data_IF_752597090500
#
_entry.id   IF_752597090500
#
_cell.length_a   1.000
_cell.length_b   1.000
_cell.length_c   1.000
_cell.angle_alpha   90.00
_cell.angle_beta   90.00
_cell.angle_gamma   90.00
#
_symmetry.space_group_name_H-M   'P 1'
#
loop_
_entity.id
_entity.type
_entity.pdbx_description
1 polymer ?
#
# COMPACT_ATOMS: atom_id res chain seq x y z
N UNK A 1 24.34 14.20 8.22
CA UNK A 1 22.58 14.19 8.33
C UNK A 1 22.29 13.18 9.55
N UNK A 2 21.89 13.49 10.86
CA UNK A 2 21.63 12.63 11.91
C UNK A 2 20.41 11.77 11.51
N UNK A 3 20.58 10.80 12.02
CA UNK A 3 19.77 9.98 11.93
C UNK A 3 18.21 10.17 12.46
N UNK A 4 17.95 11.32 13.23
CA UNK A 4 17.21 11.85 13.71
C UNK A 4 15.61 12.34 12.63
N UNK A 5 16.17 12.21 11.22
CA UNK A 5 15.43 13.07 10.20
C UNK A 5 14.62 11.59 9.68
N UNK A 6 14.55 10.64 10.57
CA UNK A 6 13.65 9.59 9.91
C UNK A 6 12.55 9.19 10.92
N UNK A 7 12.31 10.14 11.66
CA UNK A 7 11.08 9.88 12.67
C UNK A 7 9.97 10.59 11.65
N UNK A 8 9.45 10.31 11.23
CA UNK A 8 7.70 10.73 10.83
C UNK A 8 6.82 10.64 12.01
N UNK A 9 6.53 11.94 11.99
CA UNK A 9 5.32 11.92 13.06
C UNK A 9 4.21 10.44 13.52
N UNK A 10 4.10 9.83 14.07
CA UNK A 10 3.01 9.28 14.78
C UNK A 10 2.28 9.90 15.07
N UNK A 11 0.97 9.95 14.89
CA UNK A 11 -0.32 10.37 14.47
C UNK A 11 -1.70 9.35 15.16
N UNK A 12 -2.12 9.31 15.92
CA UNK A 12 -3.30 8.57 16.34
C UNK A 12 -4.19 9.58 15.97
N UNK A 13 -5.15 8.33 15.39
CA UNK A 13 -6.75 9.06 15.20
C UNK A 13 -7.89 8.19 16.30
N UNK A 14 -8.60 8.86 16.72
CA UNK A 14 -9.78 8.80 17.55
C UNK A 14 -11.10 9.19 16.90
N UNK A 15 -12.18 8.50 17.23
CA UNK A 15 -13.53 8.74 17.25
C UNK A 15 -14.12 10.32 18.25
N UNK A 16 -15.20 10.64 17.69
CA UNK A 16 -15.71 11.74 18.96
C UNK A 16 -16.01 11.58 20.19
N UNK A 17 -15.96 9.99 20.73
CA UNK A 17 -16.28 9.83 22.11
C UNK A 17 -14.67 8.92 22.13
N UNK A 18 -13.41 9.20 22.16
CA UNK A 18 -12.21 8.71 21.97
C UNK A 18 -11.62 7.45 22.09
N UNK A 19 -12.37 6.54 21.18
CA UNK A 19 -12.13 5.42 21.04
C UNK A 19 -11.31 5.41 19.69
N UNK A 20 -10.11 4.85 20.22
CA UNK A 20 -9.11 4.07 19.15
C UNK A 20 -9.86 4.04 17.56
N UNK A 21 -9.34 4.73 16.19
CA UNK A 21 -9.57 3.93 15.18
C UNK A 21 -8.11 3.51 14.37
N UNK A 22 -6.93 4.29 14.41
CA UNK A 22 -6.23 3.82 13.61
C UNK A 22 -5.00 5.13 14.25
N UNK A 23 -3.33 4.12 13.87
CA UNK A 23 -2.21 5.05 13.93
C UNK A 23 -1.93 5.46 12.39
N UNK A 24 -1.24 6.38 11.95
CA UNK A 24 -0.54 6.62 11.35
C UNK A 24 0.93 7.17 11.50
N UNK A 25 1.83 6.86 10.52
CA UNK A 25 3.20 7.55 10.12
C UNK A 25 3.35 8.52 8.77
N UNK A 26 4.58 9.78 9.15
CA UNK A 26 3.73 10.72 8.34
C UNK A 26 2.38 12.08 8.30
N UNK A 27 2.05 12.09 7.90
CA UNK A 27 1.28 13.55 7.73
C UNK A 27 -0.23 13.32 7.80
N UNK A 28 -0.96 13.60 9.26
CA UNK A 28 -2.75 13.24 9.01
C UNK A 28 -3.22 15.10 8.96
N UNK A 29 -4.04 15.41 7.89
CA UNK A 29 -4.37 17.10 8.22
C UNK A 29 -5.92 17.08 8.74
N UNK A 30 -6.43 17.92 8.95
CA UNK A 30 -8.36 18.20 8.88
C UNK A 30 -8.50 18.03 6.81
N UNK A 31 -9.80 17.17 7.05
CA UNK A 31 -10.53 17.02 6.07
C UNK A 31 -9.98 15.69 5.13
N UNK A 32 -8.78 14.97 5.99
CA UNK A 32 -8.48 13.73 5.32
C UNK A 32 -9.32 13.07 6.16
N UNK A 33 -9.40 11.76 4.52
CA UNK A 33 -10.46 10.60 5.22
C UNK A 33 -9.95 9.26 5.68
N UNK A 34 -10.81 8.69 6.02
CA UNK A 34 -10.26 7.12 6.41
C UNK A 34 -11.71 5.99 6.02
N UNK A 35 -11.55 5.45 5.53
CA UNK A 35 -12.53 3.77 5.48
C UNK A 35 -12.13 3.05 5.97
N UNK A 36 -12.61 2.84 7.42
CA UNK A 36 -12.16 1.21 8.18
C UNK A 36 -12.43 -0.13 7.56
N UNK A 37 -11.42 -1.41 7.77
CA UNK A 37 -11.57 -2.48 7.59
C UNK A 37 -13.04 -2.95 7.25
N UNK A 38 -13.99 -2.38 8.09
CA UNK A 38 -15.59 -2.45 8.29
C UNK A 38 -16.31 -1.09 6.95
N UNK A 39 -15.66 -1.25 6.18
CA UNK A 39 -16.22 0.15 5.41
C UNK A 39 -17.05 1.51 5.90
N UNK A 40 -16.45 1.75 6.87
CA UNK A 40 -17.18 2.69 7.29
C UNK A 40 -16.30 4.17 7.21
N UNK A 41 -17.02 5.56 6.58
CA UNK A 41 -15.97 6.29 6.58
C UNK A 41 -15.91 7.49 7.67
N UNK A 42 -15.11 7.45 7.74
CA UNK A 42 -14.58 8.34 9.47
C UNK A 42 -13.80 9.83 8.35
N UNK A 43 -13.77 11.01 9.02
CA UNK A 43 -13.24 12.20 8.39
C UNK A 43 -12.37 12.89 9.50
N UNK A 44 -11.51 13.02 9.15
CA UNK A 44 -10.57 14.10 10.32
C UNK A 44 -11.40 15.78 10.50
N UNK A 45 -11.87 15.64 11.54
CA UNK A 45 -12.41 16.94 11.98
C UNK A 45 -11.48 18.34 12.46
N UNK A 46 -10.17 17.40 13.34
CA UNK A 46 -9.07 18.53 13.78
C UNK A 46 -7.94 17.50 14.16
N UNK A 47 -7.17 18.20 14.40
CA UNK A 47 -5.78 17.68 14.51
C UNK A 47 -5.23 18.59 15.31
N UNK A 48 -4.29 17.74 17.00
CA UNK A 48 -3.96 18.75 17.59
C UNK A 48 -2.77 17.84 18.67
N UNK A 49 -1.61 18.21 18.83
CA UNK A 49 -0.49 17.27 19.45
C UNK A 49 -0.14 15.93 18.71
N UNK A 50 -0.55 15.66 17.92
CA UNK A 50 -0.21 14.88 17.43
C UNK A 50 -1.30 14.08 17.20
N UNK A 51 -2.20 14.07 18.00
CA UNK A 51 -4.00 13.59 17.96
C UNK A 51 -4.42 13.60 16.68
N UNK A 52 -5.42 12.77 16.30
CA UNK A 52 -6.49 13.41 15.37
C UNK A 52 -7.97 13.04 15.67
N UNK A 53 -8.99 13.49 15.82
CA UNK A 53 -10.19 13.30 16.21
C UNK A 53 -10.98 13.50 14.49
N UNK A 54 -11.80 12.22 14.23
CA UNK A 54 -12.02 11.92 13.19
C UNK A 54 -14.03 12.04 13.62
N UNK A 55 -14.92 12.57 12.39
CA UNK A 55 -15.99 12.03 12.76
C UNK A 55 -16.14 10.77 12.02
N UNK A 56 -17.58 10.25 12.35
CA UNK A 56 -18.18 9.37 11.25
C UNK A 56 -19.00 9.88 10.50
N UNK A 57 -19.01 9.80 9.02
CA UNK A 57 -19.68 10.38 8.21
C UNK A 57 -20.95 9.07 7.75
N UNK A 58 -20.01 7.73 7.44
CA UNK A 58 -21.38 6.87 7.33
C UNK A 58 -20.98 5.47 7.00
N UNK A 59 -21.60 4.93 6.62
CA UNK A 59 -21.09 3.40 5.80
C UNK A 59 -20.62 4.23 4.21
N UNK A 60 -19.45 3.69 3.69
CA UNK A 60 -19.04 3.78 2.84
C UNK A 60 -19.75 2.53 1.41
N UNK A 61 -20.12 2.95 0.26
CA UNK A 61 -20.45 2.24 -1.03
C UNK A 61 -19.16 1.93 -1.50
N UNK A 62 -19.06 0.59 -1.49
CA UNK A 62 -18.05 -0.53 -2.22
C UNK A 62 -18.92 -0.97 -3.53
N UNK A 63 -17.54 -0.64 -4.50
CA UNK A 63 -18.11 -1.58 -5.73
C UNK A 63 -18.46 -2.72 -5.52
N UNK A 64 -19.78 -3.06 -6.03
CA UNK A 64 -20.01 -4.25 -6.72
C UNK A 64 -19.12 -5.59 -7.50
N UNK A 65 -18.45 -6.78 -6.81
CA UNK A 65 -17.65 -7.73 -7.00
C UNK A 65 -18.67 -8.73 -7.13
N UNK A 66 -20.04 -9.17 -7.13
CA UNK A 66 -20.69 -9.99 -7.13
C UNK A 66 -20.26 -11.20 -7.88
N UNK A 67 -19.86 -10.78 -9.10
CA UNK A 67 -19.59 -11.58 -10.50
C UNK A 67 -17.92 -12.23 -10.27
N UNK A 68 -17.05 -11.89 -9.22
CA UNK A 68 -15.95 -12.69 -8.62
C UNK A 68 -16.54 -13.81 -7.91
N UNK A 69 -15.99 -14.73 -8.94
CA UNK A 69 -15.79 -15.96 -8.39
C UNK A 69 -14.81 -16.67 -7.06
N UNK A 70 -14.77 -16.75 -5.85
CA UNK A 70 -14.46 -17.18 -4.77
C UNK A 70 -13.89 -18.44 -4.66
N UNK A 71 -12.79 -18.18 -6.19
CA UNK A 71 -12.00 -19.63 -6.34
C UNK A 71 -11.31 -20.42 -4.83
N UNK A 72 -11.61 -21.53 -4.72
CA UNK A 72 -10.91 -22.37 -3.63
C UNK A 72 -9.33 -21.60 -3.59
N UNK A 73 -9.09 -20.50 -2.98
CA UNK A 73 -7.63 -20.40 -2.66
C UNK A 73 -6.29 -21.54 -2.39
N UNK A 74 -6.15 -21.79 -3.65
CA UNK A 74 -4.76 -22.85 -2.96
C UNK A 74 -3.51 -22.23 -2.55
N UNK A 75 -3.41 -22.68 -1.20
CA UNK A 75 -2.25 -22.22 -0.99
C UNK A 75 -1.20 -22.02 -1.92
N UNK A 76 -0.62 -20.89 -2.55
CA UNK A 76 0.62 -21.59 -3.22
C UNK A 76 1.99 -21.32 -2.50
N UNK A 77 2.58 -22.70 -1.74
CA UNK A 77 3.86 -22.82 -1.54
C UNK A 77 4.89 -22.93 -2.39
N UNK A 78 5.54 -21.84 -2.18
CA UNK A 78 7.17 -21.90 -3.46
C UNK A 78 7.76 -22.73 -3.50
N UNK A 79 7.20 -24.10 -3.54
CA UNK A 79 8.48 -25.14 -3.59
C UNK A 79 8.34 -26.08 -4.90
N UNK A 80 6.83 -25.73 -5.44
CA UNK A 80 6.84 -26.63 -6.43
C UNK A 80 5.65 -26.36 -7.55
N UNK A 81 6.51 -25.47 -8.53
CA UNK A 81 5.68 -24.80 -9.49
C UNK A 81 6.44 -24.87 -10.76
N UNK A 82 5.66 -26.25 -11.85
CA UNK A 82 6.42 -26.68 -12.92
C UNK A 82 5.86 -25.62 -13.75
N UNK A 83 6.22 -24.41 -14.34
CA UNK A 83 5.90 -23.20 -14.96
C UNK A 83 5.24 -24.25 -16.13
N UNK A 84 4.02 -24.11 -16.57
CA UNK A 84 3.39 -24.93 -17.94
C UNK A 84 3.91 -23.38 -19.21
N UNK A 85 5.02 -23.76 -20.25
CA UNK A 85 5.57 -23.27 -21.40
C UNK A 85 4.44 -22.54 -22.04
N UNK A 86 4.79 -21.37 -21.56
CA UNK A 86 3.83 -19.94 -22.76
C UNK A 86 3.16 -20.47 -23.68
N UNK A 87 1.88 -20.42 -23.83
CA UNK A 87 0.95 -20.40 -25.13
C UNK A 87 1.28 -19.16 -25.91
N UNK A 88 2.70 -18.11 -26.46
CA UNK A 88 2.64 -17.22 -27.02
C UNK A 88 1.48 -17.42 -27.89
N UNK A 89 0.53 -16.62 -27.71
CA UNK A 89 -0.62 -15.63 -28.26
C UNK A 89 0.31 -14.44 -27.93
N UNK A 90 0.02 -13.22 -29.12
CA UNK A 90 0.16 -12.14 -29.04
C UNK A 90 -0.99 -11.56 -28.82
N UNK A 91 -1.44 -11.11 -27.53
CA UNK A 91 -2.54 -10.67 -27.04
C UNK A 91 -2.36 -9.50 -26.78
N UNK A 92 -2.71 -8.61 -27.50
CA UNK A 92 -2.58 -6.86 -27.12
C UNK A 92 -3.24 -6.13 -26.20
N UNK A 93 -4.26 -7.58 -24.91
CA UNK A 93 -5.14 -7.16 -24.03
C UNK A 93 -4.37 -7.32 -22.65
N UNK A 94 -2.74 -7.79 -22.55
CA UNK A 94 -2.50 -8.01 -21.26
C UNK A 94 -2.10 -7.26 -20.66
N UNK A 95 -2.19 -6.75 -19.51
CA UNK A 95 -2.76 -5.71 -18.80
C UNK A 95 -0.92 -5.53 -17.97
N UNK A 96 -0.75 -4.26 -18.14
CA UNK A 96 0.61 -3.76 -17.71
C UNK A 96 0.54 -3.31 -16.21
N UNK A 97 1.37 -3.59 -15.09
CA UNK A 97 1.72 -2.43 -13.79
C UNK A 97 3.21 -2.19 -14.26
N UNK A 98 3.04 -0.62 -13.77
CA UNK A 98 4.30 -0.24 -13.18
C UNK A 98 4.45 -0.06 -11.74
N UNK A 99 5.86 -0.40 -11.27
CA UNK A 99 5.78 -0.62 -9.94
C UNK A 99 7.31 0.17 -9.69
N UNK A 100 7.49 0.73 -8.26
CA UNK A 100 8.62 1.67 -7.80
C UNK A 100 8.41 1.64 -6.16
N UNK A 101 9.70 2.46 -5.98
CA UNK A 101 9.39 2.24 -4.37
C UNK A 101 10.09 3.69 -4.03
N UNK A 102 8.91 4.43 -3.64
CA UNK A 102 9.78 6.21 -3.09
C UNK A 102 10.95 6.15 -1.67
N UNK A 103 10.67 5.28 -0.85
CA UNK A 103 11.59 5.30 0.82
C UNK A 103 11.93 4.01 0.43
N UNK A 104 13.01 4.39 -0.40
CA UNK A 104 14.43 2.87 -0.86
C UNK A 104 15.01 2.33 0.13
N UNK A 105 15.15 3.17 1.34
CA UNK A 105 15.49 2.31 2.70
C UNK A 105 14.65 1.59 3.18
N UNK A 106 13.60 1.75 3.40
CA UNK A 106 12.56 0.76 4.10
C UNK A 106 12.88 -0.17 4.52
N UNK A 107 12.87 -0.87 5.59
CA UNK A 107 13.34 -2.23 6.02
C UNK A 107 12.59 -2.49 7.27
N UNK A 108 12.57 -3.90 7.77
CA UNK A 108 11.52 -4.39 8.59
C UNK A 108 13.01 -4.90 9.62
N UNK A 109 12.50 -4.50 10.78
CA UNK A 109 13.71 -4.64 12.01
C UNK A 109 13.93 -5.92 12.51
N UNK A 110 12.53 -7.04 12.22
CA UNK A 110 12.70 -7.99 12.79
C UNK A 110 13.38 -9.01 11.79
N UNK A 111 13.59 -8.26 10.21
CA UNK A 111 14.44 -9.45 9.51
C UNK A 111 15.35 -8.80 8.99
N UNK A 112 15.43 -7.36 8.94
CA UNK A 112 16.91 -6.46 8.33
C UNK A 112 17.60 -6.34 9.12
N UNK A 113 17.01 -5.88 10.41
CA UNK A 113 18.00 -5.84 11.92
C UNK A 113 17.52 -4.01 12.02
N UNK A 114 17.11 -3.58 11.20
CA UNK A 114 17.35 -1.95 11.43
C UNK A 114 15.63 -1.43 10.19
N UNK A 115 15.10 -0.28 10.98
CA UNK A 115 14.16 0.19 10.31
C UNK A 115 14.20 0.83 8.61
N UNK A 116 15.43 0.63 8.71
CA UNK A 116 15.98 1.68 7.38
C UNK A 116 17.54 1.37 7.13
N UNK A 117 17.75 0.98 5.74
CA UNK A 117 18.97 0.04 5.16
C UNK A 117 19.52 1.11 4.23
N UNK A 118 20.46 2.22 4.29
CA UNK A 118 21.21 2.59 3.50
C UNK A 118 21.34 2.14 2.29
N UNK A 119 20.56 2.81 1.26
CA UNK A 119 20.70 1.65 -0.33
C UNK A 119 19.52 1.36 -0.84
N UNK A 120 19.57 0.22 -0.57
CA UNK A 120 18.18 -0.68 -0.91
C UNK A 120 17.37 -1.75 0.11
N UNK A 121 16.58 -1.09 0.77
CA UNK A 121 16.16 -1.69 2.19
C UNK A 121 15.14 -3.11 1.69
N UNK A 122 14.70 -3.26 2.55
CA UNK A 122 14.05 -4.98 2.59
C UNK A 122 12.65 -4.66 1.91
N UNK A 123 12.02 -2.91 1.58
CA UNK A 123 11.21 -2.92 0.80
C UNK A 123 11.18 -3.67 -0.29
N UNK A 124 12.29 -3.52 -0.67
CA UNK A 124 12.70 -4.60 -2.09
C UNK A 124 12.38 -5.39 -2.27
N UNK A 125 12.42 -6.43 -1.17
CA UNK A 125 12.58 -7.94 -1.78
C UNK A 125 10.31 -7.80 -1.55
N UNK A 126 9.88 -7.60 -1.00
CA UNK A 126 8.26 -7.36 -1.04
C UNK A 126 7.76 -6.81 -2.29
N UNK A 127 8.97 -5.80 -3.11
CA UNK A 127 8.15 -5.32 -4.37
C UNK A 127 8.66 -6.38 -5.38
N UNK A 128 9.35 -7.16 -5.36
CA UNK A 128 10.08 -8.26 -6.31
C UNK A 128 8.78 -9.09 -6.05
N UNK A 129 8.48 -10.09 -4.82
CA UNK A 129 7.61 -10.76 -4.75
C UNK A 129 5.92 -10.52 -4.69
N UNK A 130 5.80 -9.20 -5.04
CA UNK A 130 4.82 -9.25 -5.47
C UNK A 130 4.89 -8.80 -6.35
N UNK A 131 6.00 -8.84 -7.64
CA UNK A 131 6.01 -8.07 -8.58
C UNK A 131 5.76 -9.81 -9.30
N UNK A 132 6.24 -10.42 -8.49
CA UNK A 132 6.74 -12.46 -9.32
C UNK A 132 4.98 -12.65 -8.80
N UNK A 133 3.96 -12.11 -8.14
CA UNK A 133 2.87 -12.79 -8.21
C UNK A 133 1.98 -12.69 -8.76
N UNK A 134 2.02 -10.85 -9.17
CA UNK A 134 1.13 -10.45 -10.05
C UNK A 134 1.60 -11.23 -11.97
N UNK A 135 3.34 -11.53 -11.84
CA UNK A 135 3.66 -11.97 -13.06
C UNK A 135 3.29 -13.83 -13.17
N UNK A 136 3.20 -14.29 -12.28
CA UNK A 136 2.46 -15.72 -11.79
C UNK A 136 0.82 -15.62 -12.38
N UNK A 137 0.24 -14.45 -12.36
CA UNK A 137 -1.21 -14.64 -12.81
C UNK A 137 -1.61 -13.86 -13.81
N UNK A 138 -0.71 -13.84 -15.06
CA UNK A 138 -0.40 -13.60 -15.97
C UNK A 138 -0.54 -11.50 -16.23
N UNK A 139 0.08 -11.13 -15.79
CA UNK A 139 0.04 -9.65 -15.46
C UNK A 139 1.61 -9.24 -15.75
N UNK A 140 1.83 -8.61 -16.84
CA UNK A 140 3.03 -7.81 -17.00
C UNK A 140 3.36 -6.96 -15.89
N UNK A 141 4.81 -7.27 -15.47
CA UNK A 141 4.72 -6.29 -14.39
C UNK A 141 6.12 -5.03 -14.71
N UNK A 142 6.27 -4.04 -14.34
CA UNK A 142 7.32 -3.30 -14.85
C UNK A 142 8.30 -2.71 -13.56
N UNK A 143 9.03 -3.30 -12.68
CA UNK A 143 9.62 -2.75 -11.51
C UNK A 143 10.96 -2.00 -11.50
N UNK A 144 10.75 -0.61 -11.55
CA UNK A 144 12.09 0.20 -11.26
C UNK A 144 12.37 0.47 -9.91
N UNK A 145 14.08 -0.10 -9.85
CA UNK A 145 14.42 -0.53 -8.90
C UNK A 145 15.41 0.74 -8.50
N UNK A 146 15.21 1.51 -9.10
CA UNK A 146 15.93 3.22 -8.26
C UNK A 146 16.21 3.61 -7.38
N UNK A 147 17.07 4.19 -6.56
CA UNK A 147 16.89 4.45 -5.26
C UNK A 147 16.64 6.03 -5.40
N UNK A 148 16.11 6.47 -4.24
CA UNK A 148 15.37 7.72 -4.29
C UNK A 148 16.20 8.60 -2.98
N UNK A 149 17.04 8.38 -2.30
CA UNK A 149 18.08 8.66 -0.72
C UNK A 149 18.24 10.36 -1.43
N UNK A 150 18.67 10.53 -0.07
CA UNK A 150 17.75 10.41 1.53
C UNK A 150 16.44 10.41 1.43
N UNK A 151 16.31 9.72 2.57
CA UNK A 151 14.70 9.80 3.22
C UNK A 151 14.28 10.89 4.02
N UNK A 152 13.80 12.01 2.95
CA UNK A 152 13.85 13.28 3.38
C UNK A 152 12.33 13.81 2.58
N UNK A 153 11.48 14.74 2.69
CA UNK A 153 10.88 15.56 2.35
C UNK A 153 11.29 15.40 0.52
N UNK A 154 12.25 15.87 -0.01
CA UNK A 154 12.72 15.91 -1.45
C UNK A 154 12.34 13.85 -1.70
N UNK A 155 12.24 12.98 -1.31
CA UNK A 155 11.90 11.72 -1.85
C UNK A 155 11.03 11.75 -3.01
N UNK A 156 10.05 11.93 -2.76
CA UNK A 156 8.54 11.88 -3.31
C UNK A 156 9.16 13.10 -4.67
N UNK A 157 9.67 14.01 -4.48
CA UNK A 157 10.66 14.48 -6.32
C UNK A 157 11.47 13.73 -6.56
N UNK A 158 12.31 13.10 -6.38
CA UNK A 158 13.07 12.53 -6.75
C UNK A 158 12.61 11.01 -7.47
N UNK A 159 11.36 10.59 -6.77
CA UNK A 159 11.01 9.45 -7.01
C UNK A 159 9.92 9.45 -8.38
N UNK A 160 9.55 11.13 -8.75
CA UNK A 160 8.67 11.34 -9.58
C UNK A 160 9.37 11.39 -11.09
N UNK A 161 10.27 11.15 -10.93
CA UNK A 161 11.29 11.29 -12.12
C UNK A 161 11.23 9.42 -13.06
N UNK A 162 11.38 8.26 -11.50
CA UNK A 162 10.76 7.50 -11.94
C UNK A 162 9.74 6.97 -12.45
N UNK A 163 8.79 7.58 -11.94
CA UNK A 163 6.90 7.23 -12.17
C UNK A 163 7.07 7.97 -13.41
N UNK A 164 7.43 9.05 -13.83
CA UNK A 164 7.71 9.72 -15.42
C UNK A 164 8.18 8.92 -16.25
N UNK A 165 9.08 7.67 -15.85
CA UNK A 165 9.63 7.07 -17.02
C UNK A 165 9.28 6.22 -16.89
N UNK A 166 8.27 5.39 -16.04
CA UNK A 166 7.60 4.02 -16.06
C UNK A 166 6.18 4.69 -16.77
N UNK A 167 5.46 5.71 -16.55
CA UNK A 167 4.28 5.90 -17.22
C UNK A 167 4.19 6.08 -19.32
N UNK A 168 5.63 6.78 -19.38
CA UNK A 168 5.82 6.33 -20.88
C UNK A 168 6.01 5.28 -21.37
N UNK A 169 5.75 3.90 -20.72
CA UNK A 169 5.44 2.32 -20.77
C UNK A 169 4.09 2.08 -21.18
N UNK A 170 3.14 3.19 -20.14
CA UNK A 170 1.68 3.14 -20.83
C UNK A 170 1.10 2.16 -19.89
N UNK A 171 1.24 1.91 -18.55
CA UNK A 171 0.71 0.85 -17.61
C UNK A 171 -0.86 1.71 -17.23
N UNK A 172 -1.17 0.25 -17.51
CA UNK A 172 -2.75 0.21 -16.69
C UNK A 172 -2.74 0.84 -15.20
N UNK A 173 -1.86 0.76 -14.66
CA UNK A 173 -2.02 1.23 -13.30
C UNK A 173 -0.53 1.39 -12.45
N UNK A 174 0.13 2.37 -12.13
CA UNK A 174 0.62 2.43 -11.24
C UNK A 174 1.01 2.51 -9.50
N UNK A 175 2.62 1.71 -8.78
CA UNK A 175 2.06 1.47 -7.49
C UNK A 175 3.73 1.86 -7.12
N UNK A 176 3.44 2.41 -5.94
CA UNK A 176 4.34 3.01 -5.33
C UNK A 176 4.07 2.42 -3.82
N UNK A 177 5.04 1.35 -3.65
CA UNK A 177 5.65 0.16 -2.78
C UNK A 177 5.73 0.75 -1.38
N UNK A 178 5.54 0.50 -0.16
CA UNK A 178 5.51 0.83 0.75
C UNK A 178 5.57 0.24 1.91
N UNK A 179 6.66 0.72 3.29
CA UNK A 179 6.08 -0.19 4.83
C UNK A 179 5.57 1.22 5.41
N UNK A 180 4.68 1.05 6.61
CA UNK A 180 4.08 2.26 7.36
C UNK A 180 4.90 2.32 9.04
N UNK A 181 5.73 3.43 8.60
CA UNK A 181 6.70 3.42 10.53
C UNK A 181 5.19 3.68 11.68
N UNK A 182 4.50 2.61 11.76
CA UNK A 182 3.76 2.79 13.21
C UNK A 182 4.62 1.68 14.11
N UNK A 183 5.08 1.74 14.96
CA UNK A 183 5.45 1.31 15.61
C UNK A 183 4.68 -0.47 16.17
N UNK A 184 3.48 0.29 16.35
CA UNK A 184 2.32 -1.35 16.88
C UNK A 184 2.12 -1.66 16.00
N UNK A 185 2.81 -3.21 15.94
CA UNK A 185 2.77 -4.61 14.81
C UNK A 185 1.36 -4.61 14.72
N UNK A 186 0.70 -4.72 15.79
CA UNK A 186 -1.03 -5.58 16.00
C UNK A 186 -1.83 -5.04 15.02
N UNK A 187 -1.28 -3.57 14.59
CA UNK A 187 -2.12 -2.92 13.81
C UNK A 187 -2.43 -3.83 12.30
N UNK A 188 -0.82 -4.86 11.84
CA UNK A 188 -0.38 -5.33 10.85
C UNK A 188 -0.92 -6.46 10.78
N UNK A 189 -0.57 -7.07 11.88
CA UNK A 189 -0.40 -8.60 12.02
C UNK A 189 -2.13 -9.16 12.12
N UNK A 190 -2.12 -10.35 11.29
CA UNK A 190 -3.23 -10.76 10.78
C UNK A 190 -2.88 -12.53 10.58
N UNK A 191 -4.12 -13.52 10.88
CA UNK A 191 -4.11 -14.53 10.31
C UNK A 191 -5.36 -15.06 9.27
N UNK A 192 -4.97 -15.61 7.71
CA UNK A 192 -5.71 -15.35 7.36
C UNK A 192 -5.66 -17.21 6.68
N UNK A 193 -6.86 -18.09 6.81
CA UNK A 193 -6.80 -19.23 6.44
C UNK A 193 -5.78 -20.10 7.10
N UNK A 194 -5.00 -19.66 8.48
CA UNK A 194 -4.24 -20.36 9.26
C UNK A 194 -2.99 -19.76 9.27
N UNK A 195 -2.94 -18.90 7.65
CA UNK A 195 -1.33 -18.59 7.91
C UNK A 195 -1.20 -17.22 8.24
N UNK A 196 -0.25 -16.99 8.84
CA UNK A 196 0.66 -15.53 9.62
C UNK A 196 0.88 -15.04 8.25
N UNK A 197 0.00 -13.23 7.98
CA UNK A 197 -0.09 -12.88 6.87
C UNK A 197 0.31 -11.02 8.08
N UNK A 198 0.90 -10.39 7.31
CA UNK A 198 0.18 -8.68 7.23
C UNK A 198 -0.64 -8.36 6.88
N UNK A 199 -1.43 -7.31 7.21
CA UNK A 199 -2.44 -6.71 6.33
C UNK A 199 -1.64 -5.50 5.80
N UNK A 200 -2.91 -4.90 4.52
CA UNK A 200 -2.11 -3.74 3.77
C UNK A 200 -2.80 -2.67 4.26
N UNK A 201 -1.88 -1.09 4.02
CA UNK A 201 -2.96 0.08 4.00
C UNK A 201 -2.80 0.01 2.22
N UNK A 202 -4.14 0.96 2.16
CA UNK A 202 -4.57 1.40 0.71
C UNK A 202 -4.02 2.77 0.97
N UNK A 203 -3.57 3.48 0.57
CA UNK A 203 -3.13 5.37 0.14
C UNK A 203 -3.63 6.01 -0.98
N UNK A 204 -4.41 6.87 -0.58
CA UNK A 204 -4.94 7.83 -1.74
C UNK A 204 -4.48 8.78 -1.44
N UNK A 205 -3.47 10.07 -2.36
CA UNK A 205 -3.66 11.42 -2.02
C UNK A 205 -5.02 12.43 -2.80
N UNK A 206 -5.74 13.09 -1.57
CA UNK A 206 -6.64 14.07 -2.36
C UNK A 206 -6.34 15.17 -3.01
N UNK A 207 -5.14 15.42 -3.11
CA UNK A 207 -4.57 17.29 -3.32
C UNK A 207 -4.61 17.35 -4.71
N UNK A 208 -4.99 16.11 -5.64
CA UNK A 208 -4.77 15.94 -6.69
C UNK A 208 -5.98 15.72 -8.62
N UNK A 209 -5.32 16.18 -9.15
CA UNK A 209 -6.86 15.74 -9.97
C UNK A 209 -7.35 14.73 -10.41
N UNK A 210 -6.52 12.89 -9.74
CA UNK A 210 -6.73 12.06 -10.03
C UNK A 210 -7.56 11.43 -9.29
N UNK A 211 -7.38 12.13 -8.31
CA UNK A 211 -7.97 11.88 -6.37
C UNK A 211 -9.45 10.88 -6.56
N UNK A 212 -9.87 11.14 -7.05
CA UNK A 212 -11.17 10.82 -7.38
C UNK A 212 -10.96 9.28 -7.71
N UNK A 213 -10.31 9.46 -9.51
CA UNK A 213 -10.50 7.95 -9.95
C UNK A 213 -9.53 6.91 -9.06
N UNK A 214 -8.17 7.86 -8.29
CA UNK A 214 -7.46 6.67 -7.65
C UNK A 214 -8.04 6.01 -6.31
N UNK A 215 -9.46 6.87 -5.62
CA UNK A 215 -10.46 6.58 -4.43
C UNK A 215 -10.90 5.35 -4.86
N UNK A 216 -11.56 5.42 -6.08
CA UNK A 216 -12.51 4.68 -6.68
C UNK A 216 -11.58 2.96 -7.24
N UNK A 217 -10.16 3.21 -7.67
CA UNK A 217 -9.32 2.14 -7.80
C UNK A 217 -8.88 1.70 -6.21
N UNK A 218 -8.63 2.11 -5.36
CA UNK A 218 -8.54 1.80 -4.05
C UNK A 218 -9.79 0.87 -3.54
N UNK A 219 -10.90 1.71 -3.59
CA UNK A 219 -12.23 0.95 -3.25
C UNK A 219 -12.66 -0.62 -4.04
N UNK A 220 -11.95 -0.45 -4.91
CA UNK A 220 -12.08 -1.77 -6.15
C UNK A 220 -11.30 -3.05 -5.64
N UNK A 221 -9.76 -2.08 -5.39
CA UNK A 221 -8.44 -3.57 -4.37
C UNK A 221 -9.50 -3.84 -2.95
N UNK A 222 -10.11 -3.05 -2.49
CA UNK A 222 -10.00 -3.25 -0.90
C UNK A 222 -11.82 -4.20 -1.40
N UNK A 223 -12.37 -3.62 -2.11
CA UNK A 223 -13.89 -4.80 -1.93
C UNK A 223 -13.30 -6.48 -2.83
N UNK A 224 -12.72 -6.44 -3.66
CA UNK A 224 -12.20 -7.86 -4.19
C UNK A 224 -11.16 -8.39 -3.08
N UNK A 225 -9.83 -7.50 -2.48
CA UNK A 225 -9.40 -8.21 -1.18
C UNK A 225 -10.53 -8.53 -0.21
N UNK A 226 -11.47 -8.01 0.16
CA UNK A 226 -12.30 -8.07 1.29
C UNK A 226 -12.94 -9.21 0.93
N UNK A 227 -13.38 -10.01 -0.38
CA UNK A 227 -14.33 -11.12 -0.88
C UNK A 227 -13.13 -12.20 -1.17
N UNK A 228 -12.51 -12.09 -1.25
CA UNK A 228 -11.20 -13.31 -1.48
C UNK A 228 -10.26 -14.09 -0.26
N UNK A 229 -9.79 -12.02 0.49
CA UNK A 229 -9.00 -12.77 1.55
C UNK A 229 -9.81 -11.26 2.47
N UNK A 230 -10.76 -12.00 3.52
CA UNK A 230 -10.93 -10.89 4.36
C UNK A 230 -10.21 -10.50 5.34
N UNK A 231 -9.93 -9.28 5.39
CA UNK A 231 -9.11 -9.00 6.62
C UNK A 231 -7.63 -8.77 5.90
N UNK A 232 -7.76 -8.95 4.90
CA UNK A 232 -5.92 -8.29 3.78
C UNK A 232 -6.06 -6.98 4.33
N UNK A 233 -6.93 -6.22 3.97
CA UNK A 233 -6.92 -4.96 3.64
C UNK A 233 -7.44 -4.11 5.02
N UNK A 234 -6.28 -3.65 4.96
CA UNK A 234 -6.19 -2.91 6.82
C UNK A 234 -7.06 -1.46 6.51
N UNK A 235 -7.14 -0.84 6.01
CA UNK A 235 -7.73 0.30 5.92
C UNK A 235 -7.60 0.98 4.18
N UNK A 236 -8.36 2.17 3.87
CA UNK A 236 -8.02 3.27 3.11
C UNK A 236 -8.02 4.46 3.82
N UNK A 237 -6.61 5.05 3.75
CA UNK A 237 -6.46 6.19 4.02
C UNK A 237 -6.64 7.37 2.85
N UNK A 238 -7.24 8.63 2.76
CA UNK A 238 -7.17 9.94 1.80
C UNK A 238 -6.55 10.74 2.12
N UNK A 239 -5.43 11.03 2.14
CA UNK A 239 -4.50 11.54 2.56
C UNK A 239 -4.30 13.17 1.95
N UNK A 240 -3.72 14.77 2.43
CA UNK A 240 -3.73 15.72 1.49
C UNK A 240 -2.58 15.76 1.16
N UNK A 241 -1.69 14.76 1.22
CA UNK A 241 -0.34 14.37 0.18
C UNK A 241 -0.42 14.24 -1.29
N UNK A 242 0.01 14.85 -2.49
CA UNK A 242 -0.14 13.59 -3.48
C UNK A 242 0.58 12.56 -3.96
N UNK A 243 1.54 12.13 -3.25
CA UNK A 243 2.46 10.63 -3.26
C UNK A 243 2.67 10.31 -4.72
N UNK A 244 3.00 11.58 -5.99
CA UNK A 244 3.29 11.34 -7.20
C UNK A 244 1.76 10.85 -7.92
N UNK A 245 0.27 10.90 -7.23
CA UNK A 245 -0.92 10.33 -8.28
C UNK A 245 -1.75 11.21 -9.04
N UNK A 246 -1.16 12.42 -8.77
CA UNK A 246 -1.39 13.37 -10.03
C UNK A 246 -0.91 13.52 -11.23
N UNK A 247 0.26 12.40 -11.59
CA UNK A 247 0.68 11.59 -12.80
C UNK A 247 -0.09 11.27 -13.35
N UNK A 248 -1.09 9.86 -12.98
CA UNK A 248 -1.82 9.18 -13.74
C UNK A 248 -2.89 8.72 -12.67
N UNK A 249 -4.43 8.66 -13.33
CA UNK A 249 -5.01 7.68 -13.10
C UNK A 249 -4.58 6.46 -12.81
N UNK A 250 -5.26 6.13 -11.69
CA UNK A 250 -4.83 4.43 -11.18
C UNK A 250 -3.37 4.42 -10.38
N UNK A 251 -3.18 5.29 -10.05
CA UNK A 251 -1.70 5.34 -9.23
C UNK A 251 -2.39 5.43 -7.67
N UNK A 252 -1.42 4.39 -6.92
CA UNK A 252 -1.76 4.02 -5.52
C UNK A 252 -0.64 3.81 -4.73
N UNK A 253 -0.79 4.26 -3.66
CA UNK A 253 0.84 3.71 -2.74
C UNK A 253 0.05 2.58 -1.82
N UNK A 254 0.78 1.33 -1.60
CA UNK A 254 0.52 0.17 -0.68
C UNK A 254 1.26 0.39 0.45
N UNK A 255 0.90 0.27 1.51
CA UNK A 255 1.77 -0.13 3.18
C UNK A 255 1.80 -1.46 3.31
N UNK A 256 2.70 -1.94 2.80
CA UNK A 256 2.81 -3.34 3.17
C UNK A 256 3.31 -3.75 4.31
N UNK A 257 2.35 -3.87 5.51
CA UNK A 257 2.71 -3.97 7.09
C UNK A 257 3.77 -2.67 7.75
N UNK A 258 4.03 -2.78 8.88
CA UNK A 258 4.89 -1.76 9.34
C UNK A 258 6.39 -2.28 9.84
N UNK A 259 7.28 -1.48 10.22
CA UNK A 259 8.82 -1.26 10.11
C UNK A 259 8.81 -3.20 11.37
N UNK A 260 8.19 -2.57 12.39
CA UNK A 260 8.15 -3.95 13.86
C UNK A 260 7.87 -4.70 13.11
N UNK A 261 6.84 -5.46 11.87
CA UNK A 261 6.58 -6.86 11.52
C UNK A 261 7.94 -7.53 10.84
N UNK A 262 7.63 -8.86 11.08
CA UNK A 262 8.93 -9.55 10.55
C UNK A 262 8.28 -9.45 9.21
N UNK A 263 9.47 -9.43 8.13
CA UNK A 263 9.18 -9.84 6.41
C UNK A 263 8.50 -10.68 5.85
N UNK A 264 8.87 -11.89 6.32
CA UNK A 264 8.25 -13.25 6.18
C UNK A 264 6.64 -12.91 6.45
N UNK A 265 5.48 -12.77 7.40
CA UNK A 265 4.53 -12.31 7.22
C UNK A 265 4.11 -11.42 6.26
N UNK A 266 4.90 -10.37 5.75
CA UNK A 266 4.60 -9.52 4.69
C UNK A 266 4.49 -10.43 3.22
N UNK A 267 5.42 -11.13 3.14
CA UNK A 267 5.77 -11.82 1.76
C UNK A 267 4.48 -12.88 1.67
N UNK A 268 4.20 -13.33 2.82
CA UNK A 268 2.66 -14.02 2.55
C UNK A 268 1.43 -13.36 2.40
N UNK A 269 1.61 -12.00 2.60
CA UNK A 269 0.28 -11.05 2.38
C UNK A 269 -0.22 -10.99 0.77
#
# INVERSE_FOLDING_TARGET
ASADDLTESLHVAVDGTGAYLFSISGEISEGDEYISADNILYRIATVQNGNAIAEKIGEEAMPDVSWLEVGEAQPVFASEIAVPAANTKSDDSRKLIAMYVTHSDESYVPSDGAQSVNGQGGIYDVAREFRDALQQQGIDVILDESTHLPHDSGAYRRSRQTAERLLQKRPDAIIDVHRDGIPDQSEYACSIDGENVSRVRLLVGRGNQNSSVNREFAKQMKAVADKQYPGLVKDIFIGKGTYNQDLAPHAILLEFGTHTISKERVLNS
#
